data_IF_923223794757
#
_entry.id   IF_923223794757
#
_cell.length_a   1.000
_cell.length_b   1.000
_cell.length_c   1.000
_cell.angle_alpha   90.00
_cell.angle_beta   90.00
_cell.angle_gamma   90.00
#
_symmetry.space_group_name_H-M   'P 1'
#
loop_
_entity.id
_entity.type
_entity.pdbx_description
1 polymer ?
#
# COMPACT_ATOMS: atom_id res chain seq x y z
N UNK A 1 -32.12 -30.76 58.70
CA UNK A 1 -30.98 -29.45 58.65
C UNK A 1 -31.37 -28.48 59.80
N UNK A 2 -30.47 -28.74 60.62
CA UNK A 2 -30.52 -28.37 62.16
C UNK A 2 -30.35 -26.33 62.25
N UNK A 3 -31.46 -25.59 63.01
CA UNK A 3 -31.90 -24.29 63.10
C UNK A 3 -29.85 -23.28 62.60
N UNK A 4 -29.06 -24.22 63.40
CA UNK A 4 -27.75 -23.38 63.72
C UNK A 4 -26.91 -23.53 62.22
N UNK A 5 -27.31 -24.45 61.19
CA UNK A 5 -26.77 -24.67 60.07
C UNK A 5 -27.24 -23.52 59.26
N UNK A 6 -28.95 -23.32 59.42
CA UNK A 6 -29.46 -22.42 58.26
C UNK A 6 -28.97 -20.67 59.19
N UNK A 7 -28.64 -20.85 60.03
CA UNK A 7 -28.02 -19.34 60.36
C UNK A 7 -26.91 -19.03 59.93
N UNK A 8 -25.84 -19.99 60.28
CA UNK A 8 -24.40 -19.99 59.51
C UNK A 8 -24.32 -19.53 57.83
N UNK A 9 -25.78 -20.88 57.23
CA UNK A 9 -25.35 -20.17 55.83
C UNK A 9 -25.68 -19.19 55.49
N UNK A 10 -27.05 -18.40 56.02
CA UNK A 10 -27.79 -16.80 56.00
C UNK A 10 -26.53 -15.83 56.37
N UNK A 11 -25.88 -15.97 57.20
CA UNK A 11 -24.71 -15.11 57.81
C UNK A 11 -23.36 -15.23 56.56
N UNK A 12 -22.80 -16.47 55.86
CA UNK A 12 -22.14 -16.55 55.11
C UNK A 12 -22.84 -15.76 53.44
N UNK A 13 -23.88 -16.14 53.26
CA UNK A 13 -24.52 -15.34 52.15
C UNK A 13 -24.56 -14.00 52.27
N UNK A 14 -24.64 -13.30 53.53
CA UNK A 14 -24.84 -11.79 53.23
C UNK A 14 -23.30 -11.01 53.80
N UNK A 15 -22.20 -12.01 54.05
CA UNK A 15 -21.11 -11.53 54.13
C UNK A 15 -20.57 -11.48 52.49
N UNK A 16 -20.50 -12.80 51.92
CA UNK A 16 -20.27 -12.73 50.24
C UNK A 16 -21.16 -11.42 49.80
N UNK A 17 -22.41 -11.08 50.01
CA UNK A 17 -22.82 -9.88 49.29
C UNK A 17 -22.47 -8.55 49.96
N UNK A 18 -21.97 -8.36 50.96
CA UNK A 18 -21.05 -7.35 51.45
C UNK A 18 -19.91 -7.06 50.78
N UNK A 19 -19.03 -8.40 50.92
CA UNK A 19 -17.93 -8.24 50.02
C UNK A 19 -17.93 -7.77 48.18
N UNK A 20 -19.11 -8.57 47.86
CA UNK A 20 -19.45 -8.19 46.43
C UNK A 20 -19.76 -6.98 46.09
N UNK A 21 -20.50 -5.74 46.97
CA UNK A 21 -20.53 -4.94 47.08
C UNK A 21 -19.72 -3.88 47.35
N UNK A 22 -18.86 -4.19 48.27
CA UNK A 22 -17.77 -2.95 48.31
C UNK A 22 -16.47 -3.48 47.20
N UNK A 23 -16.72 -4.71 46.73
CA UNK A 23 -15.45 -5.32 45.58
C UNK A 23 -15.90 -4.07 44.39
N UNK A 24 -17.25 -4.01 44.17
CA UNK A 24 -18.24 -2.80 43.25
C UNK A 24 -18.00 -1.70 43.58
N UNK A 25 -18.01 -1.07 44.67
CA UNK A 25 -17.18 0.21 44.92
C UNK A 25 -16.09 0.58 44.85
N UNK A 26 -15.12 -0.09 44.87
CA UNK A 26 -13.99 0.00 45.13
C UNK A 26 -12.97 -0.38 43.35
N UNK A 27 -13.96 -0.84 42.54
CA UNK A 27 -13.53 -0.88 41.38
C UNK A 27 -13.22 0.98 40.76
N UNK A 28 -11.84 1.43 40.41
CA UNK A 28 -11.59 2.77 39.63
C UNK A 28 -12.71 2.70 38.88
N UNK A 29 -13.67 3.54 38.88
CA UNK A 29 -14.49 3.83 37.54
C UNK A 29 -13.92 3.80 36.01
N UNK A 30 -14.04 2.93 35.28
CA UNK A 30 -13.17 2.75 34.01
C UNK A 30 -13.49 4.38 33.21
N UNK A 31 -14.40 5.68 33.92
CA UNK A 31 -14.11 6.56 33.55
C UNK A 31 -12.85 7.71 33.41
N UNK A 32 -12.55 7.28 35.02
CA UNK A 32 -11.41 7.89 35.57
C UNK A 32 -10.08 7.27 34.97
N UNK A 33 -9.71 6.22 34.09
CA UNK A 33 -8.56 6.18 33.48
C UNK A 33 -8.62 6.50 32.38
N UNK A 34 -10.00 6.15 31.69
CA UNK A 34 -9.89 6.73 30.15
C UNK A 34 -9.90 8.29 30.32
N UNK A 35 -9.71 9.16 31.23
CA UNK A 35 -9.67 10.79 31.60
C UNK A 35 -8.83 10.95 31.48
N UNK A 36 -7.62 10.44 32.15
CA UNK A 36 -5.97 10.06 32.18
C UNK A 36 -5.49 10.10 30.87
N UNK A 37 -5.61 9.44 29.71
CA UNK A 37 -5.13 9.13 28.64
C UNK A 37 -5.15 10.29 27.85
N UNK A 38 -6.44 11.10 28.29
CA UNK A 38 -6.79 12.57 27.25
C UNK A 38 -6.51 13.36 28.11
N UNK A 39 -5.68 13.47 29.24
CA UNK A 39 -5.45 14.55 30.02
C UNK A 39 -4.01 16.13 28.76
N UNK A 40 -4.49 17.24 28.94
CA UNK A 40 -3.65 18.15 27.91
C UNK A 40 -1.74 17.68 27.82
N UNK A 41 -1.60 17.56 29.43
CA UNK A 41 0.15 16.78 29.39
C UNK A 41 0.56 15.51 28.46
N UNK A 42 -0.62 14.36 28.57
CA UNK A 42 -0.93 13.10 27.95
C UNK A 42 -0.36 13.62 26.10
N UNK A 43 -0.94 14.76 25.65
CA UNK A 43 -1.52 14.76 24.08
C UNK A 43 -0.23 15.66 23.76
N UNK A 44 0.15 17.01 24.41
CA UNK A 44 0.77 18.01 24.14
C UNK A 44 2.52 17.67 24.85
N UNK A 45 3.50 18.84 24.06
CA UNK A 45 4.61 18.51 24.67
C UNK A 45 5.56 17.30 24.29
N UNK A 46 5.11 16.91 23.05
CA UNK A 46 6.22 15.82 22.64
C UNK A 46 7.00 16.16 20.86
N UNK A 47 7.07 17.51 21.30
CA UNK A 47 8.06 18.15 19.49
C UNK A 47 7.32 18.64 18.46
N UNK A 48 5.93 18.42 18.67
CA UNK A 48 5.24 19.29 17.34
C UNK A 48 4.27 19.76 18.39
N UNK A 49 3.38 20.90 17.26
CA UNK A 49 2.73 21.68 17.98
C UNK A 49 1.30 20.62 17.62
N UNK A 50 0.35 21.39 18.83
CA UNK A 50 -0.86 20.21 18.69
C UNK A 50 -2.31 20.80 18.60
N UNK A 51 -3.31 20.26 17.84
CA UNK A 51 -4.42 21.14 17.80
C UNK A 51 -5.63 20.33 18.20
N UNK A 52 -6.41 20.40 19.61
CA UNK A 52 -7.04 19.99 20.58
C UNK A 52 -8.67 20.27 20.29
N UNK A 53 -9.40 19.55 19.15
CA UNK A 53 -11.14 20.24 19.04
C UNK A 53 -12.23 19.26 20.20
N UNK A 54 -12.48 19.71 21.01
CA UNK A 54 -13.48 19.38 22.17
C UNK A 54 -15.14 19.48 21.63
N UNK A 55 -15.86 18.91 20.78
CA UNK A 55 -17.01 17.75 20.63
C UNK A 55 -17.52 17.72 20.56
N UNK A 56 -18.40 16.45 20.09
CA UNK A 56 -19.66 15.89 19.67
C UNK A 56 -19.84 15.47 18.64
N UNK A 57 -19.90 14.14 18.24
CA UNK A 57 -20.82 13.75 17.12
C UNK A 57 -22.30 14.03 16.88
N UNK A 58 -22.81 14.18 18.28
CA UNK A 58 -24.73 15.02 17.68
C UNK A 58 -24.53 16.45 17.92
N UNK A 59 -23.64 17.07 18.09
CA UNK A 59 -23.47 18.61 17.64
C UNK A 59 -23.36 19.57 16.02
N UNK A 60 -24.34 19.99 15.42
CA UNK A 60 -23.93 19.98 14.10
C UNK A 60 -22.84 20.89 13.83
N UNK A 61 -22.27 21.94 14.38
CA UNK A 61 -20.48 22.90 14.20
C UNK A 61 -20.10 22.05 14.19
N UNK A 62 -19.81 20.86 15.33
CA UNK A 62 -18.89 19.77 15.45
C UNK A 62 -18.65 19.26 13.84
N UNK A 63 -20.04 18.63 13.66
CA UNK A 63 -20.28 17.79 13.04
C UNK A 63 -19.50 18.47 11.14
N UNK A 64 -19.20 20.06 10.89
CA UNK A 64 -19.11 20.92 10.36
C UNK A 64 -17.33 20.81 10.66
N UNK A 65 -16.98 20.36 11.32
CA UNK A 65 -15.51 20.61 11.90
C UNK A 65 -15.03 19.32 11.35
N UNK A 66 -15.96 18.11 11.40
CA UNK A 66 -15.09 16.89 11.17
C UNK A 66 -14.20 16.79 10.01
N UNK A 67 -14.93 17.17 9.31
CA UNK A 67 -14.21 16.52 7.55
C UNK A 67 -12.32 17.61 7.95
N UNK A 68 -12.65 18.90 8.51
CA UNK A 68 -11.48 19.54 8.47
C UNK A 68 -10.90 18.95 9.19
N UNK A 69 -11.06 18.54 10.31
CA UNK A 69 -9.99 18.20 11.20
C UNK A 69 -9.07 16.54 10.45
N UNK A 70 -9.85 16.27 9.65
CA UNK A 70 -9.45 14.80 8.82
C UNK A 70 -8.15 15.51 8.02
N UNK A 71 -8.88 16.52 7.17
CA UNK A 71 -7.79 16.88 6.20
C UNK A 71 -6.56 17.53 6.95
N UNK A 72 -6.96 18.33 8.39
CA UNK A 72 -5.54 18.90 8.81
C UNK A 72 -4.89 17.47 9.57
N UNK A 73 -5.77 16.50 9.71
CA UNK A 73 -4.75 15.71 10.45
C UNK A 73 -3.66 14.84 9.21
N UNK A 74 -4.53 14.66 7.99
CA UNK A 74 -3.90 13.94 6.94
C UNK A 74 -2.87 14.89 5.98
N UNK A 75 -3.13 16.32 5.96
CA UNK A 75 -2.09 17.18 5.21
C UNK A 75 -0.68 17.47 6.27
N UNK A 76 -1.21 17.59 7.67
CA UNK A 76 0.20 18.34 8.12
C UNK A 76 0.02 17.13 9.48
N UNK A 77 0.39 15.67 9.47
CA UNK A 77 0.78 14.96 9.82
C UNK A 77 2.05 15.01 10.47
N UNK A 78 3.52 15.33 9.99
CA UNK A 78 4.65 15.87 10.56
C UNK A 78 4.74 17.40 11.06
N UNK A 79 4.02 18.09 11.07
CA UNK A 79 4.21 19.36 11.80
C UNK A 79 3.05 19.57 12.84
N UNK A 80 2.13 18.72 12.74
CA UNK A 80 0.85 19.27 13.45
C UNK A 80 0.21 17.98 13.87
N UNK A 81 -0.11 17.82 15.35
CA UNK A 81 -0.98 17.07 15.54
C UNK A 81 -2.08 17.01 16.16
N UNK A 82 -3.35 16.91 15.35
CA UNK A 82 -4.74 16.42 15.91
C UNK A 82 -5.64 15.86 16.46
N UNK A 83 -6.00 16.12 17.46
CA UNK A 83 -7.07 15.53 18.20
C UNK A 83 -8.60 15.91 18.67
N UNK A 84 -9.37 15.13 18.11
CA UNK A 84 -10.86 14.96 18.43
C UNK A 84 -11.07 14.87 19.78
N UNK A 85 -11.97 15.16 20.90
CA UNK A 85 -12.27 14.41 22.01
C UNK A 85 -13.57 14.94 22.34
N UNK A 86 -14.16 13.69 21.96
CA UNK A 86 -16.31 13.86 22.32
C UNK A 86 -16.62 14.08 23.88
N UNK A 87 -16.55 14.84 24.49
CA UNK A 87 -17.06 15.56 25.64
C UNK A 87 -18.53 15.14 26.31
N UNK A 88 -19.29 14.47 25.38
CA UNK A 88 -20.15 13.85 25.64
C UNK A 88 -20.04 12.63 26.14
N UNK A 89 -19.36 11.29 25.23
CA UNK A 89 -18.97 10.27 26.06
C UNK A 89 -17.92 10.84 27.15
N UNK A 90 -17.30 11.35 27.22
CA UNK A 90 -16.65 11.79 28.35
C UNK A 90 -16.59 13.16 29.28
N UNK A 91 -17.78 13.25 29.41
CA UNK A 91 -18.01 14.59 30.15
C UNK A 91 -17.17 15.57 31.22
N UNK A 92 -16.11 14.56 31.99
CA UNK A 92 -15.06 15.09 32.84
C UNK A 92 -14.00 16.01 32.04
N UNK A 93 -13.69 15.83 30.61
CA UNK A 93 -12.95 16.88 29.84
C UNK A 93 -13.47 18.29 29.69
N UNK A 94 -14.79 18.26 29.51
CA UNK A 94 -15.04 19.68 29.52
C UNK A 94 -14.97 20.05 31.32
N UNK A 95 -14.69 20.19 32.58
CA UNK A 95 -13.87 20.40 33.34
C UNK A 95 -12.31 20.46 32.99
N UNK A 96 -11.57 19.75 32.52
CA UNK A 96 -9.85 18.86 32.73
C UNK A 96 -10.03 20.58 31.69
N UNK A 97 -10.11 20.43 30.35
CA UNK A 97 -10.23 21.58 29.68
C UNK A 97 -10.76 22.84 29.66
N UNK A 98 -11.42 22.91 30.50
CA UNK A 98 -12.05 24.20 31.11
C UNK A 98 -13.14 25.19 29.89
N UNK A 99 -13.69 23.92 29.09
CA UNK A 99 -14.67 24.33 28.09
C UNK A 99 -16.36 24.29 28.80
N UNK A 100 -16.57 26.05 27.63
CA UNK A 100 -18.33 26.09 28.28
C UNK A 100 -18.88 25.76 26.74
N UNK A 101 -18.39 25.88 26.01
CA UNK A 101 -18.91 25.72 24.69
C UNK A 101 -18.75 24.86 23.70
N UNK A 102 -18.97 23.97 22.96
CA UNK A 102 -18.80 23.13 21.22
C UNK A 102 -18.92 23.00 20.54
N UNK A 103 -18.44 23.15 19.39
CA UNK A 103 -17.33 22.83 19.27
C UNK A 103 -16.33 23.72 20.02
N UNK A 104 -14.93 23.35 20.58
CA UNK A 104 -13.98 24.24 21.47
C UNK A 104 -12.24 23.93 20.54
N UNK A 105 -11.46 24.72 20.18
CA UNK A 105 -10.20 24.14 19.41
C UNK A 105 -9.29 24.92 20.72
N UNK A 106 -8.35 24.16 20.77
CA UNK A 106 -7.55 24.33 21.73
C UNK A 106 -5.97 24.24 20.92
N UNK A 107 -5.49 25.50 21.01
CA UNK A 107 -3.84 25.53 20.17
C UNK A 107 -2.65 25.30 20.80
N UNK A 108 -1.77 24.25 20.96
CA UNK A 108 -0.60 24.19 22.04
C UNK A 108 0.46 24.09 21.02
N UNK A 109 1.82 24.87 21.69
CA UNK A 109 3.25 24.75 20.95
C UNK A 109 3.60 23.25 21.29
N UNK A 110 4.91 23.25 20.54
CA UNK A 110 5.42 22.27 20.51
C UNK A 110 5.92 21.77 21.88
N UNK A 111 6.20 22.91 23.13
CA UNK A 111 6.38 22.40 24.51
C UNK A 111 5.16 21.54 25.36
N UNK A 112 3.84 21.98 24.81
CA UNK A 112 2.72 21.47 25.27
C UNK A 112 2.00 23.06 25.82
N UNK A 113 2.36 24.37 25.81
CA UNK A 113 2.26 25.49 26.42
C UNK A 113 0.97 25.84 25.32
N UNK A 114 -0.62 26.04 26.21
CA UNK A 114 -1.55 26.36 24.99
C UNK A 114 -1.34 27.74 24.54
N UNK A 115 -1.43 28.20 23.32
CA UNK A 115 -1.20 29.49 22.44
C UNK A 115 -2.41 30.47 22.34
N UNK A 116 -3.49 29.18 22.43
CA UNK A 116 -5.45 30.25 21.61
C UNK A 116 -6.06 28.96 21.62
N UNK A 117 -7.71 29.35 21.95
CA UNK A 117 -8.71 28.88 21.97
C UNK A 117 -9.44 29.65 21.14
N UNK A 118 -10.89 28.44 20.52
CA UNK A 118 -11.57 29.33 19.52
C UNK A 118 -12.64 28.56 19.90
N UNK A 119 -13.83 29.08 19.92
CA UNK A 119 -15.37 28.38 20.60
C UNK A 119 -16.14 28.74 19.52
N UNK A 120 -17.17 27.74 19.11
CA UNK A 120 -17.51 27.62 17.86
C UNK A 120 -16.76 27.08 16.47
N UNK A 121 -17.80 27.07 15.61
CA UNK A 121 -16.93 26.48 14.50
C UNK A 121 -15.80 27.48 13.58
N UNK A 122 -14.79 26.77 13.54
CA UNK A 122 -13.38 27.38 12.55
C UNK A 122 -13.15 26.46 11.47
N UNK A 123 -12.76 27.78 10.44
CA UNK A 123 -12.87 26.93 8.92
C UNK A 123 -11.11 26.47 9.29
N UNK A 124 -11.02 25.97 7.82
CA UNK A 124 -9.47 25.58 8.04
C UNK A 124 -8.91 26.75 7.51
N UNK A 125 -9.28 27.80 6.87
CA UNK A 125 -8.48 28.73 6.60
C UNK A 125 -7.66 29.89 7.79
N UNK A 126 -9.19 29.81 8.12
CA UNK A 126 -8.60 30.60 9.72
C UNK A 126 -8.01 29.94 10.79
N UNK A 127 -8.18 28.05 11.03
CA UNK A 127 -6.84 27.65 11.57
C UNK A 127 -5.61 27.95 10.90
N UNK A 128 -5.62 27.09 9.56
CA UNK A 128 -4.15 27.71 9.25
C UNK A 128 -3.44 29.15 9.42
N UNK A 129 -4.02 30.31 9.33
CA UNK A 129 -3.87 31.36 9.73
C UNK A 129 -3.77 31.83 10.72
N UNK A 130 -4.21 31.00 11.48
CA UNK A 130 -4.04 31.07 13.19
C UNK A 130 -2.59 30.47 13.81
N UNK A 131 -2.28 29.36 13.05
CA UNK A 131 -0.87 28.55 12.87
C UNK A 131 0.11 29.11 13.14
N UNK A 132 0.28 30.19 11.69
CA UNK A 132 1.03 30.77 11.44
C UNK A 132 1.09 32.43 11.76
N UNK A 133 0.22 32.92 12.51
CA UNK A 133 0.35 34.19 13.21
C UNK A 133 1.16 33.41 14.68
N UNK A 134 0.83 32.35 14.88
CA UNK A 134 1.97 31.60 16.54
C UNK A 134 3.48 31.17 15.92
N UNK A 135 3.83 31.92 14.30
CA UNK A 135 5.09 31.08 13.72
C UNK A 135 5.25 29.64 13.72
N UNK A 136 4.19 28.48 13.79
CA UNK A 136 3.90 27.73 13.18
C UNK A 136 2.87 27.64 11.99
N UNK A 137 4.08 27.15 10.74
CA UNK A 137 3.62 27.22 9.14
C UNK A 137 3.29 25.56 9.22
N UNK A 138 2.16 25.56 9.46
CA UNK A 138 1.95 23.83 8.79
C UNK A 138 1.74 24.01 7.00
N UNK A 139 1.21 24.91 6.87
CA UNK A 139 1.09 25.19 5.37
C UNK A 139 2.43 25.71 4.84
N UNK A 140 3.60 26.24 5.75
CA UNK A 140 4.54 26.41 4.66
C UNK A 140 5.37 24.65 4.55
N UNK A 141 6.12 25.28 3.00
CA UNK A 141 6.42 23.56 2.59
C UNK A 141 5.98 22.86 3.61
N UNK A 142 5.51 21.86 3.39
CA UNK A 142 5.57 20.21 3.94
C UNK A 142 7.40 19.83 3.85
N UNK A 143 7.88 19.37 5.08
CA UNK A 143 9.28 19.48 4.95
C UNK A 143 9.71 18.87 3.43
N UNK A 144 9.69 19.82 2.35
CA UNK A 144 10.16 19.36 1.27
C UNK A 144 10.56 17.65 1.51
N UNK A 145 9.60 17.28 1.05
CA UNK A 145 10.67 15.52 0.69
C UNK A 145 11.60 15.98 -0.36
N UNK A 146 12.76 15.70 0.43
CA UNK A 146 13.90 16.22 -0.32
C UNK A 146 13.40 15.83 -1.89
N UNK A 147 13.92 16.53 -2.98
CA UNK A 147 13.33 16.75 -4.08
C UNK A 147 13.99 15.86 -4.97
N UNK A 148 14.23 14.47 -5.20
CA UNK A 148 15.09 13.68 -5.44
C UNK A 148 14.54 12.74 -6.78
N UNK A 149 15.12 13.74 -7.66
CA UNK A 149 14.59 13.32 -9.40
C UNK A 149 15.74 12.64 -9.73
N UNK A 150 16.02 11.72 -10.45
CA UNK A 150 16.89 11.17 -11.66
C UNK A 150 16.36 11.10 -12.93
N UNK A 151 16.57 11.64 -14.20
CA UNK A 151 15.84 11.94 -15.16
C UNK A 151 17.03 11.24 -16.40
N UNK A 152 18.09 11.27 -16.29
CA UNK A 152 19.35 10.53 -16.47
C UNK A 152 19.36 9.22 -16.02
N UNK A 153 19.98 7.73 -16.30
CA UNK A 153 20.01 7.09 -16.11
C UNK A 153 21.89 7.39 -15.29
N UNK A 154 22.39 6.53 -14.43
CA UNK A 154 23.35 6.95 -13.36
C UNK A 154 24.37 6.52 -14.40
N UNK A 155 23.83 5.12 -14.90
CA UNK A 155 24.91 4.42 -15.77
C UNK A 155 23.99 3.98 -17.57
N UNK A 156 25.01 4.29 -18.50
CA UNK A 156 24.14 3.76 -19.78
C UNK A 156 23.74 2.33 -19.73
N UNK A 157 22.74 1.71 -19.92
CA UNK A 157 22.96 0.45 -20.39
C UNK A 157 23.22 -0.30 -21.67
N UNK A 158 23.96 -1.02 -21.39
CA UNK A 158 25.28 -1.10 -22.06
C UNK A 158 24.89 -2.56 -22.85
N UNK A 159 23.88 -3.75 -22.37
CA UNK A 159 23.00 -4.48 -22.43
C UNK A 159 22.54 -4.53 -24.26
N UNK A 160 22.47 -5.87 -24.98
CA UNK A 160 22.49 -5.98 -26.16
C UNK A 160 21.11 -5.69 -26.08
N UNK A 161 19.90 -5.76 -26.74
CA UNK A 161 18.40 -5.72 -26.57
C UNK A 161 17.54 -7.04 -26.30
N UNK A 162 18.80 -7.81 -27.01
CA UNK A 162 18.47 -9.74 -27.06
C UNK A 162 18.70 -10.25 -26.21
N UNK A 163 19.30 -9.80 -24.89
CA UNK A 163 20.16 -10.03 -23.58
C UNK A 163 18.85 -9.23 -22.62
N UNK A 164 18.15 -8.52 -22.57
CA UNK A 164 17.29 -7.47 -21.70
C UNK A 164 16.07 -8.43 -22.21
N UNK A 165 15.08 -8.68 -21.05
CA UNK A 165 13.31 -9.54 -21.21
C UNK A 165 12.21 -8.08 -21.41
N UNK A 166 11.56 -8.31 -22.57
CA UNK A 166 11.06 -7.32 -22.82
C UNK A 166 9.86 -6.83 -22.36
N UNK A 167 9.56 -7.42 -21.02
CA UNK A 167 8.50 -7.53 -19.99
C UNK A 167 8.91 -6.62 -18.68
N UNK A 168 9.91 -7.50 -18.15
CA UNK A 168 10.50 -6.64 -17.00
C UNK A 168 11.96 -5.88 -16.92
N UNK A 169 12.54 -6.07 -18.09
CA UNK A 169 13.75 -5.19 -18.69
C UNK A 169 14.93 -6.24 -17.74
N UNK A 170 14.00 -7.33 -17.00
CA UNK A 170 15.80 -7.97 -16.07
C UNK A 170 16.38 -8.78 -17.73
N UNK A 171 17.40 -9.74 -16.58
CA UNK A 171 18.42 -10.05 -17.97
C UNK A 171 17.94 -11.29 -18.40
N UNK A 172 17.94 -11.94 -19.17
CA UNK A 172 17.24 -13.58 -19.81
C UNK A 172 18.18 -14.27 -19.62
N UNK A 173 17.94 -15.31 -19.23
CA UNK A 173 18.56 -16.34 -18.46
C UNK A 173 17.97 -17.67 -20.09
N UNK A 174 18.97 -17.63 -20.90
CA UNK A 174 18.81 -18.88 -22.03
C UNK A 174 18.19 -20.54 -21.70
N UNK A 175 18.22 -20.42 -20.51
CA UNK A 175 17.60 -21.91 -19.90
C UNK A 175 16.34 -21.89 -19.46
N UNK A 176 15.80 -20.34 -19.62
CA UNK A 176 14.33 -19.78 -18.99
C UNK A 176 13.95 -19.24 -20.00
N UNK A 177 14.12 -18.84 -21.26
CA UNK A 177 14.01 -18.09 -22.35
C UNK A 177 12.80 -18.44 -23.36
N UNK A 178 12.01 -17.43 -22.93
CA UNK A 178 10.76 -17.61 -24.28
C UNK A 178 11.09 -16.31 -25.04
N UNK A 179 10.27 -17.18 -26.42
CA UNK A 179 10.44 -16.63 -27.14
C UNK A 179 8.99 -16.17 -28.28
N UNK A 180 8.46 -15.29 -28.42
CA UNK A 180 7.14 -14.64 -29.76
C UNK A 180 7.41 -14.01 -30.60
N UNK A 181 7.06 -14.89 -31.59
CA UNK A 181 7.16 -14.17 -33.03
C UNK A 181 5.86 -13.24 -33.15
N UNK A 182 6.06 -12.34 -33.50
CA UNK A 182 5.12 -10.76 -33.64
C UNK A 182 5.80 -10.50 -35.51
N UNK A 183 4.11 -9.32 -35.88
CA UNK A 183 4.67 -8.48 -37.15
C UNK A 183 5.89 -7.93 -37.05
N UNK A 184 6.41 -7.84 -35.58
CA UNK A 184 7.60 -6.89 -35.67
C UNK A 184 9.00 -7.32 -35.86
N UNK A 185 9.20 -8.74 -35.35
CA UNK A 185 10.04 -9.32 -34.94
C UNK A 185 9.52 -10.11 -33.80
N UNK A 186 10.94 -11.13 -33.59
CA UNK A 186 10.52 -12.01 -31.90
C UNK A 186 10.94 -10.91 -30.78
N UNK A 187 9.76 -11.13 -29.75
CA UNK A 187 10.08 -10.95 -28.41
C UNK A 187 10.26 -11.78 -27.46
N UNK A 188 11.55 -11.29 -27.12
CA UNK A 188 12.59 -12.37 -25.95
C UNK A 188 11.74 -12.28 -24.80
N UNK A 189 11.70 -13.10 -23.70
CA UNK A 189 11.10 -12.48 -22.29
C UNK A 189 12.05 -13.90 -21.39
N UNK A 190 12.26 -13.38 -20.03
CA UNK A 190 12.92 -14.13 -19.34
C UNK A 190 12.63 -15.23 -18.29
N UNK A 191 11.10 -15.78 -18.70
CA UNK A 191 10.27 -16.80 -18.00
C UNK A 191 9.14 -16.95 -18.79
N UNK A 192 8.41 -17.90 -18.67
CA UNK A 192 7.13 -18.24 -18.41
C UNK A 192 6.17 -17.55 -17.86
N UNK A 193 6.57 -16.74 -16.72
CA UNK A 193 5.40 -15.81 -15.68
C UNK A 193 5.94 -14.35 -16.93
N UNK A 194 6.79 -14.14 -17.60
CA UNK A 194 6.95 -13.03 -17.91
C UNK A 194 6.15 -12.66 -19.25
N UNK A 195 5.96 -14.02 -19.80
CA UNK A 195 5.07 -14.12 -20.79
C UNK A 195 3.46 -14.42 -20.47
N UNK A 196 2.88 -14.68 -19.35
CA UNK A 196 1.69 -15.17 -19.08
C UNK A 196 1.38 -13.15 -18.22
N UNK A 197 2.50 -12.25 -17.86
CA UNK A 197 1.68 -11.30 -17.82
C UNK A 197 1.98 -10.58 -19.69
N UNK A 198 2.57 -10.74 -20.58
CA UNK A 198 2.14 -10.18 -21.18
C UNK A 198 0.87 -10.36 -21.95
N UNK A 199 0.46 -11.36 -22.22
CA UNK A 199 -0.72 -12.74 -22.24
C UNK A 199 -2.02 -11.83 -21.47
N UNK A 200 -1.76 -11.94 -20.30
CA UNK A 200 -2.80 -11.27 -19.51
C UNK A 200 -3.39 -10.16 -20.04
N UNK A 201 -2.48 -8.70 -20.82
CA UNK A 201 -2.74 -8.21 -21.24
C UNK A 201 -3.33 -7.67 -22.52
N UNK A 202 -3.36 -9.15 -23.09
CA UNK A 202 -3.81 -8.83 -24.14
C UNK A 202 -5.18 -8.55 -24.99
N UNK A 203 -5.82 -8.43 -25.51
CA UNK A 203 -7.16 -7.84 -25.72
C UNK A 203 -8.04 -8.51 -27.52
N UNK A 204 -6.91 -9.12 -27.73
CA UNK A 204 -6.67 -9.79 -29.07
C UNK A 204 -6.58 -10.72 -28.95
N UNK A 205 -7.19 -11.92 -30.32
CA UNK A 205 -7.01 -13.54 -29.85
C UNK A 205 -5.95 -13.95 -29.70
N UNK A 206 -6.41 -14.17 -28.29
CA UNK A 206 -4.87 -14.90 -27.43
C UNK A 206 -4.91 -16.12 -27.90
N UNK A 207 -5.62 -17.12 -28.84
CA UNK A 207 -5.37 -17.93 -29.14
C UNK A 207 -4.27 -18.06 -30.85
N UNK A 208 -4.32 -17.59 -31.59
CA UNK A 208 -3.34 -17.00 -32.23
C UNK A 208 -2.19 -17.03 -31.66
N UNK A 209 -1.97 -16.02 -30.83
CA UNK A 209 -0.65 -16.00 -29.93
C UNK A 209 0.09 -16.81 -28.96
N UNK A 210 -1.09 -17.72 -28.58
CA UNK A 210 -0.13 -19.12 -28.10
C UNK A 210 0.52 -20.31 -28.87
N UNK A 211 0.17 -19.59 -30.27
CA UNK A 211 0.53 -20.79 -31.54
C UNK A 211 2.02 -19.99 -31.87
N UNK A 212 2.41 -18.76 -31.32
CA UNK A 212 3.43 -17.86 -31.99
C UNK A 212 4.79 -17.73 -30.51
N UNK A 213 4.59 -18.93 -29.50
CA UNK A 213 5.43 -19.00 -28.51
C UNK A 213 6.05 -20.17 -28.63
N UNK A 214 7.34 -20.03 -28.30
CA UNK A 214 8.22 -20.67 -27.68
C UNK A 214 8.86 -21.12 -26.51
N UNK A 215 9.51 -22.14 -25.75
CA UNK A 215 10.15 -21.84 -24.98
C UNK A 215 11.58 -22.81 -25.03
N UNK A 216 13.05 -22.58 -24.50
CA UNK A 216 13.97 -23.28 -24.28
C UNK A 216 13.50 -24.73 -23.95
N UNK A 217 14.02 -25.88 -24.14
CA UNK A 217 14.42 -27.17 -23.52
C UNK A 217 14.91 -26.87 -22.64
N UNK A 218 14.96 -27.80 -21.22
CA UNK A 218 15.56 -27.31 -19.99
C UNK A 218 16.59 -28.43 -20.53
N UNK A 219 16.53 -29.45 -20.74
CA UNK A 219 17.41 -30.60 -20.91
C UNK A 219 18.55 -30.17 -22.40
N UNK A 220 18.05 -29.74 -23.40
CA UNK A 220 18.59 -29.72 -24.51
C UNK A 220 19.10 -28.43 -25.34
N UNK A 221 18.81 -26.95 -24.51
CA UNK A 221 18.60 -25.35 -24.62
C UNK A 221 18.04 -25.38 -26.41
N UNK A 222 17.49 -26.97 -26.78
CA UNK A 222 16.62 -26.24 -28.07
C UNK A 222 15.09 -25.31 -28.00
N UNK A 223 14.79 -24.79 -29.21
CA UNK A 223 13.30 -24.37 -28.76
C UNK A 223 12.38 -25.19 -28.83
N UNK A 224 11.46 -25.19 -28.25
CA UNK A 224 9.88 -26.21 -28.11
C UNK A 224 8.97 -25.41 -28.09
N UNK A 225 8.08 -25.30 -28.90
CA UNK A 225 6.48 -25.06 -28.98
C UNK A 225 6.02 -25.08 -27.78
N UNK A 226 5.26 -23.54 -27.07
CA UNK A 226 4.97 -24.00 -25.99
C UNK A 226 3.76 -24.92 -25.59
N UNK A 227 2.55 -24.92 -26.55
CA UNK A 227 1.82 -26.14 -26.73
C UNK A 227 1.94 -27.54 -26.91
N UNK A 228 3.21 -27.72 -27.26
CA UNK A 228 3.69 -28.98 -26.60
C UNK A 228 4.59 -29.26 -26.36
N UNK A 229 5.30 -28.55 -25.43
CA UNK A 229 6.26 -28.56 -23.93
C UNK A 229 5.58 -29.21 -22.88
N UNK A 230 6.31 -30.11 -22.47
CA UNK A 230 5.74 -30.63 -21.26
C UNK A 230 6.69 -29.34 -19.63
N UNK A 231 6.03 -29.06 -19.00
CA UNK A 231 6.44 -28.58 -17.58
C UNK A 231 6.52 -29.25 -16.44
N UNK A 232 7.17 -28.85 -16.33
CA UNK A 232 7.97 -29.20 -14.90
C UNK A 232 7.73 -27.63 -13.62
N UNK A 233 6.83 -28.03 -12.88
CA UNK A 233 6.24 -26.82 -12.22
C UNK A 233 6.80 -26.93 -10.19
N UNK A 234 7.20 -26.30 -10.23
CA UNK A 234 7.96 -26.36 -8.68
C UNK A 234 7.80 -25.04 -7.76
N UNK A 235 7.95 -25.38 -6.82
CA UNK A 235 7.62 -24.26 -5.98
C UNK A 235 9.12 -23.66 -4.95
N UNK A 236 9.94 -22.48 -5.83
CA UNK A 236 11.13 -22.35 -5.04
C UNK A 236 10.96 -22.08 -3.19
N UNK A 237 11.73 -23.02 -2.37
CA UNK A 237 11.63 -22.74 -1.22
C UNK A 237 11.82 -21.41 -0.34
N UNK A 238 12.55 -20.85 -0.83
CA UNK A 238 12.83 -19.51 -0.42
C UNK A 238 11.90 -18.10 -0.41
N UNK A 239 11.60 -18.18 -1.94
CA UNK A 239 10.84 -17.31 -2.22
C UNK A 239 9.43 -17.36 -2.19
N UNK A 240 9.22 -18.49 -2.19
CA UNK A 240 7.44 -19.55 -2.59
C UNK A 240 7.24 -19.06 -3.82
N UNK A 241 7.82 -18.65 -4.58
CA UNK A 241 7.55 -18.30 -6.75
C UNK A 241 7.44 -19.67 -7.48
N UNK A 242 6.71 -19.94 -8.10
CA UNK A 242 7.11 -20.97 -9.26
C UNK A 242 8.35 -21.18 -9.69
N UNK A 243 9.28 -22.13 -9.88
CA UNK A 243 10.33 -22.54 -10.92
C UNK A 243 9.45 -23.38 -12.20
N UNK A 244 9.54 -22.77 -12.93
CA UNK A 244 9.23 -23.42 -14.67
C UNK A 244 9.94 -24.11 -15.57
N UNK A 245 10.42 -25.10 -15.96
CA UNK A 245 11.55 -25.77 -16.48
C UNK A 245 10.34 -26.49 -18.07
N UNK A 246 10.76 -26.06 -18.66
CA UNK A 246 9.75 -26.67 -20.13
C UNK A 246 10.65 -27.94 -20.97
N UNK A 247 10.41 -29.14 -21.30
CA UNK A 247 10.87 -29.80 -21.74
C UNK A 247 10.05 -30.42 -23.01
N UNK A 248 10.78 -30.77 -24.39
CA UNK A 248 10.32 -31.43 -25.15
C UNK A 248 9.79 -32.97 -24.96
N UNK A 249 10.90 -33.58 -24.20
CA UNK A 249 10.60 -35.38 -24.24
C UNK A 249 10.19 -35.23 -22.69
N UNK A 250 8.83 -35.74 -22.57
CA UNK A 250 8.53 -36.22 -21.40
C UNK A 250 9.30 -37.04 -20.39
N UNK A 251 9.97 -38.10 -20.99
CA UNK A 251 11.22 -38.93 -19.96
C UNK A 251 12.13 -37.68 -19.41
N UNK A 252 12.34 -36.90 -19.91
CA UNK A 252 13.11 -35.63 -19.52
C UNK A 252 12.81 -35.20 -18.60
N UNK A 253 11.33 -34.83 -18.73
CA UNK A 253 10.35 -33.84 -17.30
C UNK A 253 10.61 -34.76 -16.46
N UNK A 254 10.13 -35.90 -16.52
CA UNK A 254 10.01 -37.48 -15.63
C UNK A 254 11.40 -37.39 -15.03
N UNK A 255 12.05 -37.54 -15.39
CA UNK A 255 13.87 -37.93 -14.63
C UNK A 255 14.28 -36.10 -14.00
N UNK A 256 13.50 -34.76 -14.38
CA UNK A 256 13.95 -33.88 -13.83
C UNK A 256 13.14 -34.10 -12.41
N UNK A 257 11.82 -34.29 -12.54
CA UNK A 257 10.81 -33.81 -11.62
C UNK A 257 11.49 -34.85 -10.40
N UNK A 258 11.97 -36.09 -10.50
CA UNK A 258 12.47 -36.89 -8.96
C UNK A 258 13.27 -36.60 -8.17
N UNK A 259 13.92 -35.20 -9.10
CA UNK A 259 14.75 -34.00 -8.50
C UNK A 259 14.12 -32.96 -7.40
N UNK A 260 13.02 -32.99 -7.62
CA UNK A 260 12.13 -31.98 -7.36
C UNK A 260 10.58 -32.04 -6.50
N UNK A 261 9.89 -31.64 -5.81
CA UNK A 261 9.35 -31.37 -5.08
C UNK A 261 7.67 -30.93 -6.30
N UNK A 262 8.19 -30.92 -7.51
CA UNK A 262 7.26 -30.21 -8.37
C UNK A 262 5.95 -31.35 -8.92
N UNK A 263 5.30 -30.90 -10.26
CA UNK A 263 4.81 -31.46 -11.29
C UNK A 263 4.57 -31.19 -12.12
N UNK A 264 4.53 -32.40 -12.89
CA UNK A 264 4.32 -32.39 -14.64
C UNK A 264 2.86 -32.06 -14.89
N UNK A 265 2.94 -30.93 -15.77
CA UNK A 265 2.21 -30.13 -16.25
C UNK A 265 2.17 -29.40 -17.48
N UNK A 266 0.71 -29.75 -18.47
CA UNK A 266 1.08 -28.98 -20.05
C UNK A 266 0.57 -27.95 -20.19
N UNK A 267 0.54 -27.38 -21.26
CA UNK A 267 1.00 -25.95 -21.33
C UNK A 267 -0.40 -24.96 -21.09
N UNK A 268 -1.87 -25.82 -20.78
CA UNK A 268 -2.94 -25.41 -20.09
C UNK A 268 -3.30 -25.37 -18.81
N UNK A 269 -2.91 -26.24 -18.23
CA UNK A 269 -2.50 -26.15 -16.05
C UNK A 269 -1.62 -24.93 -16.23
N UNK A 270 -0.66 -24.91 -16.89
CA UNK A 270 0.39 -23.84 -16.97
C UNK A 270 -0.46 -22.58 -16.89
N UNK A 271 -1.20 -22.58 -17.92
CA UNK A 271 -1.76 -20.97 -18.24
C UNK A 271 -2.90 -20.72 -17.13
N UNK A 272 -3.20 -21.90 -16.31
CA UNK A 272 -4.80 -21.55 -15.47
C UNK A 272 -3.97 -21.12 -14.20
N UNK A 273 -2.75 -22.09 -14.00
CA UNK A 273 -1.64 -21.75 -12.76
C UNK A 273 -1.38 -20.04 -12.49
N UNK A 274 -0.87 -19.90 -13.91
CA UNK A 274 -0.26 -18.20 -14.12
C UNK A 274 -1.15 -17.28 -14.17
N UNK A 275 -2.45 -17.43 -15.10
CA UNK A 275 -3.67 -16.60 -14.76
C UNK A 275 -4.51 -16.34 -13.36
N UNK A 276 -4.44 -17.58 -12.42
CA UNK A 276 -4.58 -17.51 -11.23
C UNK A 276 -4.92 -16.43 -10.23
N UNK A 277 -3.99 -15.86 -10.28
CA UNK A 277 -3.94 -14.42 -9.45
C UNK A 277 -3.76 -13.14 -10.30
N UNK A 278 -4.72 -12.14 -10.13
CA UNK A 278 -4.85 -10.99 -11.29
C UNK A 278 -4.59 -9.44 -10.26
N UNK A 279 -3.97 -8.79 -10.65
CA UNK A 279 -3.69 -7.54 -10.09
C UNK A 279 -5.20 -6.50 -10.33
N UNK A 280 -5.94 -6.04 -9.31
CA UNK A 280 -7.57 -5.93 -9.25
C UNK A 280 -7.66 -4.16 -10.06
N UNK A 281 -6.20 -3.43 -10.22
CA UNK A 281 -6.66 -2.42 -10.92
C UNK A 281 -6.14 -2.69 -12.69
N UNK A 282 -5.26 -3.18 -12.93
CA UNK A 282 -4.94 -3.34 -14.30
C UNK A 282 -4.85 -4.98 -15.13
N UNK A 283 -5.73 -5.82 -14.23
CA UNK A 283 -5.56 -7.16 -14.54
C UNK A 283 -4.85 -7.99 -15.12
N UNK A 284 -3.50 -7.49 -14.56
CA UNK A 284 -2.03 -8.35 -15.13
C UNK A 284 -1.65 -8.89 -14.25
N UNK A 285 -1.49 -10.39 -14.94
CA UNK A 285 -0.97 -11.83 -13.81
C UNK A 285 0.51 -11.72 -12.90
N UNK A 286 0.45 -11.38 -11.44
CA UNK A 286 0.69 -11.52 -10.42
C UNK A 286 1.01 -12.83 -9.24
N UNK A 287 2.40 -12.49 -9.28
CA UNK A 287 2.62 -13.99 -7.93
C UNK A 287 2.37 -12.73 -6.61
N UNK A 288 1.47 -13.55 -5.77
CA UNK A 288 1.19 -13.15 -4.71
C UNK A 288 2.36 -12.23 -3.52
N UNK A 289 3.12 -13.46 -3.99
CA UNK A 289 4.95 -13.09 -3.12
C UNK A 289 5.20 -11.22 -3.86
N UNK A 290 5.16 -11.18 -5.04
CA UNK A 290 5.40 -9.80 -5.62
C UNK A 290 4.71 -8.68 -5.90
N UNK A 291 3.36 -8.93 -5.22
CA UNK A 291 1.75 -8.24 -5.12
C UNK A 291 1.84 -6.99 -3.90
N UNK A 292 1.58 -6.01 -3.35
CA UNK A 292 0.82 -5.49 -2.87
C UNK A 292 -0.41 -6.07 -2.68
N UNK A 293 -0.59 -6.41 -1.32
CA UNK A 293 -2.14 -7.15 -1.37
C UNK A 293 -2.99 -5.55 -0.66
N UNK A 294 -4.28 -5.77 -1.21
CA UNK A 294 -5.14 -4.80 -1.07
C UNK A 294 -6.36 -4.94 -0.85
N UNK A 295 -6.96 -4.20 0.41
CA UNK A 295 -8.94 -4.63 0.67
C UNK A 295 -9.21 -3.22 0.69
N UNK A 296 -10.48 -3.85 -0.64
CA UNK A 296 -11.75 -3.25 -0.68
C UNK A 296 -12.99 -3.28 -0.73
N UNK A 297 -13.77 -2.88 0.26
CA UNK A 297 -15.07 -3.26 0.52
C UNK A 297 -15.09 -4.55 1.28
N UNK A 298 -14.07 -4.98 2.12
CA UNK A 298 -14.23 -6.37 2.73
C UNK A 298 -13.23 -6.97 1.91
N UNK A 299 -13.30 -7.14 0.39
CA UNK A 299 -12.64 -8.25 -0.43
C UNK A 299 -10.96 -7.50 -0.58
N UNK A 300 -10.15 -8.78 -0.45
CA UNK A 300 -8.60 -8.45 -1.05
C UNK A 300 -8.55 -8.48 -2.55
N UNK A 301 -8.06 -8.08 -2.79
CA UNK A 301 -7.06 -8.05 -4.42
C UNK A 301 -5.95 -7.70 -4.31
N UNK A 302 -5.17 -8.01 -5.24
CA UNK A 302 -3.36 -7.71 -5.47
C UNK A 302 -3.16 -5.96 -6.44
N UNK A 303 -2.45 -5.40 -6.37
CA UNK A 303 -1.48 -4.94 -6.67
C UNK A 303 -0.83 -5.04 -7.51
N UNK A 304 -0.19 -5.12 -8.74
CA UNK A 304 0.97 -5.41 -9.41
C UNK A 304 2.21 -5.03 -9.11
N UNK A 305 2.07 -3.67 -8.50
CA UNK A 305 2.75 -2.40 -8.20
C UNK A 305 2.30 -1.75 -7.04
N UNK A 306 2.83 -0.76 -6.49
CA UNK A 306 2.54 0.08 -5.46
C UNK A 306 1.38 0.99 -5.83
N UNK A 307 1.63 1.80 -7.35
CA UNK A 307 0.87 2.36 -8.04
C UNK A 307 -0.41 1.89 -8.53
N UNK A 308 -0.35 0.76 -8.75
CA UNK A 308 -1.68 -0.32 -9.28
C UNK A 308 -2.14 -0.41 -7.86
N UNK A 309 -1.30 -0.51 -6.90
CA UNK A 309 -2.21 -0.70 -5.74
C UNK A 309 -2.92 0.08 -5.35
N UNK A 310 -2.62 1.30 -5.37
CA UNK A 310 -3.48 2.65 -4.94
C UNK A 310 -5.03 2.90 -6.19
N UNK A 311 -4.33 2.54 -7.22
CA UNK A 311 -5.52 2.57 -8.50
C UNK A 311 -6.39 1.44 -8.23
N UNK A 312 -6.41 0.46 -7.07
CA UNK A 312 -7.86 -0.39 -6.80
C UNK A 312 -8.99 0.97 -6.37
N UNK A 313 -8.62 1.66 -5.46
CA UNK A 313 -9.39 2.71 -5.23
C UNK A 313 -10.37 3.38 -6.58
N UNK A 314 -9.49 4.04 -7.23
CA UNK A 314 -9.90 4.68 -8.91
C UNK A 314 -11.03 3.46 -9.62
N UNK A 315 -10.98 2.53 -9.30
CA UNK A 315 -11.28 1.56 -10.19
C UNK A 315 -12.57 1.14 -9.94
N UNK A 316 -12.51 0.90 -8.24
CA UNK A 316 -13.74 0.13 -7.22
C UNK A 316 -14.54 0.90 -6.69
N UNK A 317 -14.24 2.55 -6.92
CA UNK A 317 -14.64 3.71 -5.94
C UNK A 317 -14.85 3.10 -4.46
N UNK A 318 -14.06 2.28 -3.78
CA UNK A 318 -13.88 2.02 -2.46
C UNK A 318 -12.77 2.73 -1.78
N UNK A 319 -13.01 2.87 -0.60
CA UNK A 319 -11.59 3.11 0.39
C UNK A 319 -11.15 1.58 0.32
N UNK A 320 -9.51 1.62 0.48
CA UNK A 320 -8.97 0.38 0.29
C UNK A 320 -7.55 0.90 1.85
N UNK A 321 -6.94 -0.39 1.97
CA UNK A 321 -6.22 -0.73 2.43
C UNK A 321 -4.94 -1.47 1.66
N UNK A 322 -4.25 -0.99 2.24
CA UNK A 322 -2.38 -1.34 0.73
C UNK A 322 -1.65 -1.71 1.79
N UNK A 323 -1.29 -3.26 1.91
CA UNK A 323 -0.18 -4.21 2.44
C UNK A 323 1.19 -3.81 1.48
N UNK A 324 2.31 -3.36 1.27
CA UNK A 324 3.12 -2.96 0.35
C UNK A 324 4.14 -3.30 1.16
N UNK A 325 5.49 -3.56 0.87
CA UNK A 325 6.80 -3.48 1.39
C UNK A 325 7.99 -2.62 0.48
N UNK A 326 8.75 -2.03 1.61
CA UNK A 326 9.71 -1.56 0.98
C UNK A 326 10.35 -2.27 0.00
N UNK A 327 11.06 -1.49 -1.48
CA UNK A 327 11.68 -1.99 -2.06
C UNK A 327 12.98 -2.61 -2.05
N UNK A 328 13.85 -1.83 -0.76
CA UNK A 328 15.32 -1.77 -0.67
C UNK A 328 15.46 -2.89 0.55
N UNK A 329 14.44 -2.39 2.08
CA UNK A 329 14.70 -3.06 3.23
C UNK A 329 13.61 -4.58 3.34
N UNK A 330 12.19 -4.53 2.67
CA UNK A 330 11.12 -5.49 2.45
C UNK A 330 10.64 -4.84 4.01
N UNK A 331 10.08 -3.85 4.56
CA UNK A 331 9.92 -3.55 5.70
C UNK A 331 8.39 -3.75 5.19
N UNK A 332 7.20 -3.12 5.58
CA UNK A 332 5.91 -3.09 6.17
C UNK A 332 5.95 -1.69 5.61
N UNK A 333 5.16 -1.50 4.61
CA UNK A 333 4.14 0.14 4.65
C UNK A 333 2.50 -0.28 4.52
N UNK A 334 1.71 0.57 5.35
CA UNK A 334 0.55 0.30 5.18
C UNK A 334 -0.02 1.75 4.58
N UNK A 335 -0.98 1.82 3.52
CA UNK A 335 -2.22 3.13 3.22
C UNK A 335 -3.12 2.43 3.44
N UNK A 336 -3.89 3.41 4.36
CA UNK A 336 -5.20 3.18 4.52
C UNK A 336 -5.91 4.70 3.41
N UNK A 337 -7.30 4.35 2.63
CA UNK A 337 -7.42 5.61 2.38
C UNK A 337 -8.65 5.87 3.10
N UNK A 338 -9.71 7.19 2.98
CA UNK A 338 -10.54 7.72 3.19
C UNK A 338 -11.12 8.75 1.76
N UNK A 339 -12.41 8.67 1.34
CA UNK A 339 -12.80 9.32 0.23
C UNK A 339 -11.67 9.45 -0.33
N UNK A 340 -11.32 8.68 -1.27
CA UNK A 340 -10.13 8.55 -2.41
C UNK A 340 -8.99 9.42 -1.48
N UNK A 341 -9.29 9.90 -0.43
CA UNK A 341 -7.13 10.25 0.19
C UNK A 341 -6.75 9.28 0.98
N UNK A 342 -5.41 9.91 0.86
CA UNK A 342 -4.61 9.09 2.18
C UNK A 342 -5.23 9.48 3.28
N UNK A 343 -5.80 8.30 4.25
CA UNK A 343 -6.13 8.98 5.97
C UNK A 343 -5.46 8.13 7.16
N UNK A 344 -4.53 7.34 6.69
CA UNK A 344 -3.31 7.26 7.51
C UNK A 344 -2.08 6.89 6.67
N UNK A 345 -0.87 6.37 7.41
CA UNK A 345 0.16 6.29 6.24
C UNK A 345 0.88 5.43 7.94
N UNK A 346 1.39 3.99 7.53
CA UNK A 346 2.69 3.14 8.17
C UNK A 346 3.50 3.11 7.52
N UNK A 347 5.14 3.31 8.28
CA UNK A 347 5.62 4.99 8.80
C UNK A 347 4.61 5.85 7.80
N UNK A 348 4.68 6.69 8.60
CA UNK A 348 4.37 7.99 8.13
C UNK A 348 5.53 8.72 7.36
N UNK A 349 6.72 8.35 7.50
CA UNK A 349 7.24 8.47 6.49
C UNK A 349 7.61 8.13 5.06
N UNK A 350 6.91 7.35 4.60
CA UNK A 350 6.68 6.58 3.83
C UNK A 350 6.86 7.15 2.02
N UNK A 351 7.63 6.95 1.12
CA UNK A 351 7.51 7.44 -0.27
C UNK A 351 7.18 6.91 -0.99
N UNK A 352 6.88 7.32 -2.38
CA UNK A 352 6.75 6.45 -3.63
C UNK A 352 8.26 7.10 -4.47
N UNK A 353 8.24 6.14 -5.27
CA UNK A 353 9.21 5.99 -6.96
C UNK A 353 7.80 6.34 -7.62
N UNK A 354 8.13 7.56 -8.47
CA UNK A 354 7.04 7.41 -9.82
C UNK A 354 8.62 7.07 -10.77
N UNK A 355 8.99 6.04 -11.50
CA UNK A 355 9.53 5.84 -11.69
C UNK A 355 9.26 6.18 -13.71
N UNK A 356 10.16 7.49 -14.38
CA UNK A 356 9.55 7.83 -15.37
C UNK A 356 10.52 8.03 -16.98
N UNK A 357 9.87 7.19 -17.93
CA UNK A 357 10.59 6.97 -19.61
C UNK A 357 10.69 8.26 -20.11
N UNK A 358 11.40 9.14 -21.09
CA UNK A 358 11.22 9.77 -21.54
C UNK A 358 11.09 9.12 -23.14
N UNK A 359 9.85 8.86 -23.92
CA UNK A 359 8.79 9.15 -24.76
C UNK A 359 9.67 9.33 -26.33
N UNK A 360 9.21 8.66 -27.74
CA UNK A 360 10.36 9.25 -28.47
C UNK A 360 9.74 10.60 -29.16
N UNK A 361 8.46 11.42 -28.58
CA UNK A 361 8.11 12.56 -28.43
C UNK A 361 8.97 13.48 -28.03
N UNK A 362 9.95 13.27 -27.27
CA UNK A 362 10.25 13.75 -25.78
C UNK A 362 9.77 14.25 -24.88
N UNK A 363 8.56 14.08 -25.24
CA UNK A 363 7.48 13.83 -23.34
C UNK A 363 8.18 12.74 -22.29
N UNK A 364 7.45 13.21 -21.06
CA UNK A 364 8.02 12.34 -19.45
C UNK A 364 6.50 11.16 -19.65
N UNK A 365 6.46 9.98 -19.95
CA UNK A 365 5.70 9.25 -19.39
C UNK A 365 6.30 8.08 -18.02
N UNK A 366 4.94 7.38 -17.77
CA UNK A 366 5.39 6.37 -16.67
C UNK A 366 6.07 5.00 -17.12
N UNK A 367 7.28 5.00 -16.66
CA UNK A 367 7.96 3.62 -16.83
C UNK A 367 7.65 2.45 -16.95
N UNK A 368 6.28 2.16 -16.27
CA UNK A 368 5.64 1.05 -16.33
C UNK A 368 5.70 0.55 -15.18
N UNK A 369 4.80 -0.49 -14.45
CA UNK A 369 4.46 -0.91 -13.16
C UNK A 369 5.81 -1.50 -12.56
N UNK A 370 6.61 -2.22 -13.36
CA UNK A 370 8.00 -2.64 -12.37
C UNK A 370 9.08 -1.69 -12.21
N UNK A 371 8.70 -0.28 -12.28
CA UNK A 371 9.78 1.12 -11.89
C UNK A 371 8.88 1.55 -11.03
N UNK A 372 7.80 1.08 -10.04
CA UNK A 372 7.30 1.95 -9.19
C UNK A 372 7.19 1.22 -7.79
N UNK A 373 7.55 2.05 -6.86
CA UNK A 373 7.48 1.31 -5.49
C UNK A 373 7.51 2.15 -4.60
N UNK A 374 7.01 1.52 -3.03
CA UNK A 374 7.03 2.33 -2.40
C UNK A 374 8.24 1.95 -1.46
N UNK A 375 8.40 2.90 -0.41
CA UNK A 375 9.76 2.99 0.72
C UNK A 375 9.53 3.48 2.12
N UNK A 376 10.03 3.26 2.92
CA UNK A 376 9.59 3.69 4.43
C UNK A 376 9.90 5.40 4.51
N UNK A 377 10.91 5.65 3.82
CA UNK A 377 11.42 6.91 3.59
C UNK A 377 12.47 7.24 2.24
N UNK A 378 12.25 8.40 2.34
CA UNK A 378 13.48 9.12 1.47
C UNK A 378 15.41 8.38 1.42
N UNK A 379 15.73 8.59 2.41
CA UNK A 379 16.68 7.93 2.43
C UNK A 379 16.83 6.51 2.10
N UNK A 380 16.08 5.42 2.28
CA UNK A 380 15.67 4.60 1.54
C UNK A 380 15.52 4.52 -0.21
N UNK A 381 14.85 5.07 -0.42
CA UNK A 381 14.59 5.38 -1.86
C UNK A 381 16.02 5.84 -2.51
N UNK A 382 16.64 6.99 -1.74
CA UNK A 382 17.77 7.15 -2.20
C UNK A 382 18.98 6.19 -2.56
N UNK A 383 19.22 4.71 -1.52
CA UNK A 383 19.78 4.16 -1.68
C UNK A 383 19.43 3.12 -2.20
N UNK A 384 18.07 2.59 -2.89
CA UNK A 384 17.84 2.14 -3.78
C UNK A 384 18.15 2.72 -5.11
N UNK A 385 17.84 3.44 -5.04
CA UNK A 385 18.14 4.28 -6.27
C UNK A 385 19.80 4.71 -7.02
N UNK A 386 20.39 4.85 -5.86
CA UNK A 386 22.01 4.46 -6.22
C UNK A 386 22.30 2.85 -6.83
N UNK A 387 21.45 1.94 -6.38
CA UNK A 387 22.15 0.34 -6.21
C UNK A 387 21.52 0.30 -7.70
N UNK A 388 20.72 1.13 -8.36
CA UNK A 388 19.74 0.97 -9.78
C UNK A 388 19.93 1.93 -10.32
N UNK A 389 21.51 1.78 -11.10
CA UNK A 389 22.02 2.83 -11.91
C UNK A 389 21.22 3.15 -13.51
N UNK A 390 20.16 2.09 -13.55
CA UNK A 390 19.26 2.20 -15.06
C UNK A 390 18.16 2.93 -14.39
N UNK A 391 17.99 2.93 -13.12
CA UNK A 391 16.10 4.26 -13.36
C UNK A 391 16.33 5.40 -13.21
N UNK A 392 14.71 5.79 -13.74
CA UNK A 392 14.99 7.01 -13.79
C UNK A 392 13.60 7.61 -13.28
N UNK A 393 13.64 8.45 -12.66
CA UNK A 393 11.76 9.01 -11.93
C UNK A 393 12.11 9.79 -11.09
N UNK A 394 10.98 10.18 -10.14
CA UNK A 394 10.85 11.22 -9.19
C UNK A 394 10.81 10.57 -7.50
N UNK A 395 11.03 11.04 -6.47
CA UNK A 395 10.20 10.69 -5.61
C UNK A 395 9.09 11.55 -5.42
N UNK A 396 8.16 10.92 -4.81
CA UNK A 396 6.34 11.98 -4.86
C UNK A 396 5.63 11.04 -3.46
N UNK A 397 4.85 11.92 -2.84
CA UNK A 397 4.12 11.55 -1.45
C UNK A 397 3.27 10.62 -2.59
N UNK A 398 2.71 9.28 -1.18
CA UNK A 398 2.02 8.09 -1.68
C UNK A 398 0.40 8.87 -2.09
N UNK A 399 0.00 9.83 -1.17
CA UNK A 399 -1.50 10.99 -1.13
C UNK A 399 -1.05 11.58 -2.84
N UNK A 400 -0.11 12.11 -3.29
CA UNK A 400 0.12 12.54 -4.49
C UNK A 400 0.18 11.17 -5.68
N UNK A 401 0.87 9.91 -5.35
CA UNK A 401 0.94 9.28 -6.22
C UNK A 401 -1.05 8.36 -6.49
N UNK A 402 -1.48 8.95 -5.19
CA UNK A 402 -2.80 8.04 -5.27
C UNK A 402 -4.20 9.09 -5.89
N UNK A 403 -3.70 10.62 -5.89
CA UNK A 403 -3.99 11.49 -6.36
C UNK A 403 -4.11 11.21 -7.74
N UNK A 404 -3.01 11.52 -8.27
CA UNK A 404 -2.64 10.96 -9.30
C UNK A 404 -3.82 9.27 -10.09
N UNK A 405 -3.86 8.65 -9.56
CA UNK A 405 -4.81 7.39 -10.26
C UNK A 405 -6.28 8.02 -9.69
N UNK A 406 -6.58 8.41 -9.35
CA UNK A 406 -8.16 8.98 -8.78
C UNK A 406 -8.41 10.07 -9.28
N UNK A 407 -7.49 10.55 -10.33
CA UNK A 407 -7.71 11.54 -11.75
C UNK A 407 -7.91 10.43 -13.04
N UNK A 408 -7.93 9.73 -12.72
CA UNK A 408 -7.95 8.75 -14.44
C UNK A 408 -9.65 8.92 -14.27
N UNK A 409 -9.33 8.95 -16.12
CA UNK A 409 -10.58 8.43 -16.61
C UNK A 409 -11.08 7.38 -16.69
N UNK A 410 -12.58 6.73 -16.56
CA UNK A 410 -13.04 5.81 -16.96
C UNK A 410 -12.11 4.83 -18.21
N UNK A 411 -12.23 5.44 -19.23
CA UNK A 411 -11.46 4.95 -20.49
C UNK A 411 -10.05 4.62 -19.86
N UNK A 412 -9.15 5.63 -19.32
CA UNK A 412 -8.11 5.19 -19.07
C UNK A 412 -8.27 4.16 -17.60
N UNK A 413 -8.37 4.26 -16.99
CA UNK A 413 -8.97 2.74 -15.88
C UNK A 413 -9.34 1.24 -17.10
N UNK A 414 -9.84 1.36 -17.90
CA UNK A 414 -10.28 0.03 -18.95
C UNK A 414 -8.96 -0.07 -19.80
N UNK A 415 -8.01 0.68 -20.07
CA UNK A 415 -7.13 0.63 -20.82
C UNK A 415 -5.73 0.39 -20.27
N UNK A 416 -5.97 0.57 -18.68
CA UNK A 416 -4.66 0.17 -18.19
C UNK A 416 -4.03 -1.30 -18.73
N UNK A 417 -3.24 -0.92 -18.92
CA UNK A 417 -2.31 -2.60 -19.45
C UNK A 417 -2.96 -2.77 -20.80
N UNK A 418 -3.44 -2.00 -21.94
CA UNK A 418 -3.27 -2.31 -23.35
C UNK A 418 -1.63 -2.74 -23.79
N UNK A 419 -1.58 -4.00 -24.38
CA UNK A 419 -0.49 -4.25 -25.22
C UNK A 419 -0.44 -2.94 -26.22
N UNK A 420 0.80 -2.42 -26.83
CA UNK A 420 1.07 -1.32 -27.48
C UNK A 420 1.43 0.14 -27.14
N UNK A 421 0.88 0.26 -25.59
CA UNK A 421 1.41 1.24 -25.07
C UNK A 421 2.42 0.61 -23.90
N UNK A 422 2.94 -0.08 -23.53
CA UNK A 422 4.33 -0.85 -22.85
C UNK A 422 5.28 -1.25 -24.60
N UNK A 423 5.40 0.28 -25.01
CA UNK A 423 6.56 0.20 -26.15
C UNK A 423 8.15 0.31 -25.73
N UNK A 424 8.49 -1.52 -25.82
CA UNK A 424 9.80 -1.57 -25.88
C UNK A 424 11.10 -0.31 -26.26
N UNK A 425 11.93 -0.11 -25.14
CA UNK A 425 13.17 0.47 -25.65
C UNK A 425 14.02 -0.24 -27.05
#
# INVERSE_FOLDING_TARGET
MNKAIKIAIVAVLIAAVAVAIVVKQNKPGGGEQITQEFMPKQLTGKGLPVMIDLGSDQCIPCKMMAPILEELKSEYTEKLTVHFLDVRKLPALSKVYGIKLIPTQIFYDASGKELFRHEGFFSKEDILAKWKEFGVNPAGPAAQMPAFERLVPARADSRAKNQICYMCEGDINNKTLVTVQTGKGPVRLCSPHCYFIMYSCLTEDKTDFEKKVSLTDWATGKSVPATNAVYVYDMDGVTGKPVIKAFADKGKAETEQKSVSGSIINFEILKDKELTTRCGFCDRAVYPQDAARVIAGGLHTWGCCSHCALGVAARTGNDIEVHEKDRLTGDQIIVKTLEGKVASLEPATAVAWFGRRQKPDGTWGSAGCFRQGFFVNAENLSKWVEQNPYETGKLISISQALANKMKLTPQQIQKACKIGECVPK
#
